data_IF_512655427565
#
_entry.id   IF_512655427565
#
_cell.length_a   1.000
_cell.length_b   1.000
_cell.length_c   1.000
_cell.angle_alpha   90.00
_cell.angle_beta   90.00
_cell.angle_gamma   90.00
#
_symmetry.space_group_name_H-M   'P 1'
#
loop_
_entity.id
_entity.type
_entity.pdbx_description
1 polymer ?
#
# COMPACT_ATOMS: atom_id res chain seq x y z
N UNK A 1 -9.51 5.70 8.73
CA UNK A 1 -9.79 4.58 8.18
C UNK A 1 -8.96 3.75 9.13
N UNK A 2 -9.10 2.97 9.80
CA UNK A 2 -8.04 2.28 10.66
C UNK A 2 -6.92 1.15 9.76
N UNK A 3 -5.73 0.63 10.43
CA UNK A 3 -5.14 -0.11 9.70
C UNK A 3 -5.47 -1.25 9.03
N UNK A 4 -6.46 -2.00 9.50
CA UNK A 4 -7.12 -3.14 8.92
C UNK A 4 -8.05 -2.91 7.88
N UNK A 5 -8.66 -1.55 7.99
CA UNK A 5 -9.34 -1.24 7.00
C UNK A 5 -8.97 -0.73 5.69
N UNK A 6 -7.61 -0.15 5.73
CA UNK A 6 -6.83 0.01 4.61
C UNK A 6 -5.91 -1.16 4.42
N UNK A 7 -5.94 -2.27 4.48
CA UNK A 7 -5.17 -3.62 4.19
C UNK A 7 -6.14 -4.34 3.47
N UNK A 8 -7.24 -4.26 4.32
CA UNK A 8 -8.48 -4.43 3.38
C UNK A 8 -8.76 -3.75 1.92
N UNK A 9 -8.94 -2.81 1.67
CA UNK A 9 -8.79 -2.13 0.95
C UNK A 9 -8.15 -1.75 -0.38
N UNK A 10 -7.13 -2.36 0.27
CA UNK A 10 -5.40 -2.77 -0.80
C UNK A 10 -5.70 -3.43 -1.45
N UNK A 11 -6.09 -5.52 -0.56
CA UNK A 11 -6.34 -6.48 -1.01
C UNK A 11 -7.37 -6.59 -2.15
N UNK A 12 -8.32 -5.79 -1.73
CA UNK A 12 -9.54 -5.85 -2.73
C UNK A 12 -9.19 -5.63 -3.86
N UNK A 13 -8.43 -4.19 -3.74
CA UNK A 13 -8.29 -3.32 -5.25
C UNK A 13 -7.00 -3.70 -5.95
N UNK A 14 -6.54 -4.71 -5.10
CA UNK A 14 -5.34 -5.47 -6.44
C UNK A 14 -6.08 -6.64 -6.63
N UNK A 15 -6.60 -7.69 -5.88
CA UNK A 15 -7.47 -8.38 -6.82
C UNK A 15 -8.31 -7.66 -8.22
N UNK A 16 -9.03 -6.43 -7.87
CA UNK A 16 -9.91 -6.03 -8.82
C UNK A 16 -8.96 -5.58 -9.96
N UNK A 17 -7.61 -5.27 -10.04
CA UNK A 17 -6.88 -4.90 -11.00
C UNK A 17 -6.22 -6.25 -11.27
N UNK A 18 -5.89 -7.46 -11.12
CA UNK A 18 -5.46 -8.60 -11.32
C UNK A 18 -3.93 -8.54 -11.05
N UNK A 19 -3.83 -7.78 -9.94
CA UNK A 19 -1.99 -7.66 -9.40
C UNK A 19 -1.98 -7.89 -8.10
N UNK A 20 -0.64 -8.59 -7.61
CA UNK A 20 -0.45 -9.05 -6.67
C UNK A 20 0.53 -8.14 -5.91
N UNK A 21 1.12 -8.46 -4.17
CA UNK A 21 1.64 -7.02 -3.72
C UNK A 21 3.09 -7.18 -4.56
N UNK A 22 3.65 -8.03 -4.65
CA UNK A 22 5.01 -7.86 -5.27
C UNK A 22 4.95 -6.59 -6.39
N UNK A 23 4.17 -6.74 -7.36
CA UNK A 23 3.83 -5.94 -8.46
C UNK A 23 3.45 -4.18 -7.45
N UNK A 24 2.69 -4.30 -6.22
CA UNK A 24 2.45 -2.85 -5.76
C UNK A 24 4.00 -2.22 -4.83
N UNK A 25 4.51 -3.02 -4.48
CA UNK A 25 5.95 -2.99 -3.68
C UNK A 25 6.48 -2.52 -4.68
N UNK A 26 6.99 -2.63 -5.85
CA UNK A 26 7.57 -2.06 -7.36
C UNK A 26 6.85 -0.84 -7.60
N UNK A 27 5.48 -0.62 -7.60
CA UNK A 27 5.30 0.97 -8.10
C UNK A 27 5.44 1.47 -7.04
N UNK A 28 5.26 1.46 -5.62
CA UNK A 28 5.68 2.38 -4.51
C UNK A 28 6.73 2.49 -4.55
N UNK A 29 8.04 1.55 -4.88
CA UNK A 29 9.77 2.06 -4.89
C UNK A 29 9.45 2.83 -6.09
N UNK A 30 9.02 2.57 -6.96
CA UNK A 30 9.18 3.50 -8.43
C UNK A 30 9.05 5.18 -7.80
N UNK A 31 7.82 5.13 -7.62
CA UNK A 31 7.08 6.58 -7.16
C UNK A 31 7.83 6.89 -6.28
N UNK A 32 7.70 6.39 -5.17
CA UNK A 32 8.45 7.44 -3.60
C UNK A 32 10.28 6.99 -3.96
N UNK A 33 10.68 6.36 -4.60
CA UNK A 33 12.50 6.12 -4.82
C UNK A 33 13.00 5.65 -2.69
N UNK A 34 12.01 5.14 -2.48
CA UNK A 34 12.27 4.81 -1.15
C UNK A 34 12.00 3.16 -1.53
N UNK A 35 13.10 2.56 -0.47
CA UNK A 35 12.92 0.62 -0.46
C UNK A 35 11.92 0.39 0.22
N UNK A 36 11.06 -0.38 -0.08
CA UNK A 36 9.58 -1.47 0.25
C UNK A 36 9.90 -2.63 0.37
N UNK A 37 9.92 -3.44 1.34
CA UNK A 37 9.87 -4.85 1.23
C UNK A 37 8.61 -4.99 1.88
N UNK A 38 8.06 -6.70 1.64
CA UNK A 38 7.05 -7.43 2.04
C UNK A 38 7.01 -6.70 3.65
N UNK A 39 8.35 -7.28 4.47
CA UNK A 39 8.13 -7.12 5.82
C UNK A 39 7.73 -5.48 6.41
N UNK A 40 8.27 -4.61 5.56
CA UNK A 40 7.71 -3.07 5.62
C UNK A 40 5.88 -3.05 5.33
N UNK A 41 5.56 -3.42 4.02
CA UNK A 41 4.41 -3.24 3.89
C UNK A 41 3.25 -3.87 5.08
N UNK A 42 4.07 -5.58 5.60
CA UNK A 42 2.61 -5.37 6.53
C UNK A 42 2.64 -4.94 7.89
N UNK A 43 4.18 -4.09 8.20
CA UNK A 43 4.24 -2.68 9.35
C UNK A 43 3.43 -1.70 8.92
N UNK A 44 3.44 -1.26 7.75
CA UNK A 44 1.92 -0.50 6.88
C UNK A 44 0.97 -1.23 7.71
N UNK A 45 0.39 -2.12 6.92
CA UNK A 45 -1.15 -2.59 7.52
C UNK A 45 -1.56 -2.91 8.56
N UNK A 46 -0.39 -3.24 9.62
CA UNK A 46 -0.75 -3.03 10.94
C UNK A 46 -0.96 -2.16 11.66
N UNK A 47 -0.45 -1.35 11.34
CA UNK A 47 -0.06 0.69 11.85
C UNK A 47 0.92 0.29 12.42
N UNK A 48 2.00 -0.41 12.74
CA UNK A 48 3.13 -0.18 13.52
C UNK A 48 4.00 0.72 12.73
N UNK A 49 3.93 1.03 11.07
CA UNK A 49 4.80 1.95 10.50
C UNK A 49 3.90 2.47 9.85
N UNK A 50 3.64 4.39 9.91
CA UNK A 50 2.79 5.29 8.95
C UNK A 50 3.29 6.33 8.30
N UNK A 51 4.54 5.72 7.46
CA UNK A 51 5.28 6.71 7.16
C UNK A 51 3.95 7.31 5.59
N UNK A 52 3.79 8.36 5.88
CA UNK A 52 3.17 8.79 4.91
C UNK A 52 3.06 9.11 3.89
N UNK A 53 4.46 9.31 3.11
CA UNK A 53 4.94 9.14 1.64
C UNK A 53 4.59 7.54 0.96
N UNK A 54 4.41 6.59 1.52
CA UNK A 54 4.15 4.97 1.36
C UNK A 54 3.09 5.43 1.26
N UNK A 55 2.10 5.27 2.45
CA UNK A 55 0.71 5.32 2.43
C UNK A 55 -0.03 6.00 1.65
N UNK A 56 0.36 7.37 1.05
CA UNK A 56 -0.16 8.05 0.02
C UNK A 56 -0.18 7.50 -1.63
N UNK A 57 1.43 6.76 -1.72
CA UNK A 57 2.07 6.44 -3.15
C UNK A 57 0.76 5.37 -3.06
N UNK A 58 0.48 4.44 -1.99
CA UNK A 58 -0.54 2.82 -2.23
C UNK A 58 -2.09 3.63 -2.81
N UNK A 59 -2.26 4.76 -2.02
CA UNK A 59 -3.32 5.14 -2.33
C UNK A 59 -3.73 5.78 -4.09
N UNK A 60 -2.47 6.38 -4.27
CA UNK A 60 -2.40 7.04 -6.00
C UNK A 60 -2.40 5.86 -6.39
N UNK A 61 -2.01 4.57 -6.34
CA UNK A 61 -1.78 3.88 -7.45
C UNK A 61 -2.88 2.85 -7.45
N UNK A 62 -3.60 2.83 -6.29
CA UNK A 62 -4.64 1.78 -6.42
C UNK A 62 -5.86 2.29 -6.42
N UNK A 63 -5.53 3.90 -6.43
CA UNK A 63 -7.23 4.62 -6.84
C UNK A 63 -7.81 4.43 -5.70
N UNK A 64 -7.06 4.78 -4.32
CA UNK A 64 -7.78 4.56 -2.85
C UNK A 64 -8.58 5.74 -2.81
N UNK A 65 -10.06 5.88 -2.16
CA UNK A 65 -10.16 6.97 -2.15
C UNK A 65 -9.63 7.78 -0.47
N UNK A 66 -9.41 8.74 -0.21
CA UNK A 66 -9.06 9.34 1.10
C UNK A 66 -10.12 9.74 1.69
N UNK A 67 -9.94 9.87 3.22
CA UNK A 67 -11.04 9.66 3.98
C UNK A 67 -11.06 11.39 4.30
#
# INVERSE_FOLDING_TARGET
MNPGEFKKAVQHRLIDMGQTQTWLIREVEAKTGLYVDRSYLSKIFTGKNSNPKIIAAIREILDLPEE
#
